data_IF_574393710522
#
_entry.id   IF_574393710522
#
_cell.length_a   1.000
_cell.length_b   1.000
_cell.length_c   1.000
_cell.angle_alpha   90.00
_cell.angle_beta   90.00
_cell.angle_gamma   90.00
#
_symmetry.space_group_name_H-M   'P 1'
#
loop_
_entity.id
_entity.type
_entity.pdbx_description
1 polymer ?
#
# COMPACT_ATOMS: atom_id res chain seq x y z
N UNK A 1 -1.92 -5.05 -0.81
CA UNK A 1 -1.95 -4.36 -2.74
C UNK A 1 -3.48 -4.10 -3.06
N UNK A 2 -3.65 -3.50 -3.78
CA UNK A 2 -4.96 -3.02 -4.06
C UNK A 2 -6.12 -3.80 -5.01
N UNK A 3 -7.04 -4.32 -4.65
CA UNK A 3 -8.21 -5.10 -5.39
C UNK A 3 -7.80 -4.51 -6.20
N UNK A 4 -7.85 -4.88 -7.88
CA UNK A 4 -8.09 -3.79 -8.84
C UNK A 4 -9.07 -4.29 -9.60
N UNK A 5 -10.46 -3.53 -9.36
CA UNK A 5 -11.58 -3.97 -9.69
C UNK A 5 -11.33 -4.04 -11.49
N UNK A 6 -10.68 -3.37 -12.05
CA UNK A 6 -10.79 -3.30 -13.64
C UNK A 6 -10.06 -5.25 -13.62
N UNK A 7 -9.65 -5.89 -13.05
CA UNK A 7 -9.19 -7.27 -13.33
C UNK A 7 -10.40 -8.33 -12.99
N UNK A 8 -11.50 -8.10 -12.81
CA UNK A 8 -12.76 -8.52 -12.70
C UNK A 8 -13.67 -8.81 -13.73
N UNK A 9 -14.16 -9.75 -13.99
CA UNK A 9 -15.30 -9.60 -15.50
C UNK A 9 -16.58 -9.67 -14.96
N UNK A 10 -16.93 -9.91 -13.85
CA UNK A 10 -18.35 -9.57 -12.76
C UNK A 10 -18.38 -8.38 -11.72
N UNK A 11 -19.31 -7.80 -11.68
CA UNK A 11 -19.29 -6.72 -10.26
C UNK A 11 -19.20 -7.53 -9.68
N UNK A 12 -20.16 -8.51 -9.07
CA UNK A 12 -20.90 -9.53 -8.09
C UNK A 12 -19.27 -10.14 -7.27
N UNK A 13 -18.62 -10.82 -8.03
CA UNK A 13 -17.62 -11.23 -7.73
C UNK A 13 -16.23 -10.15 -7.19
N UNK A 14 -16.32 -8.83 -7.68
CA UNK A 14 -15.25 -8.04 -7.39
C UNK A 14 -15.79 -7.32 -5.72
N UNK A 15 -17.27 -7.04 -5.72
CA UNK A 15 -18.08 -6.54 -4.41
C UNK A 15 -17.70 -7.77 -3.63
N UNK A 16 -17.91 -9.05 -3.33
CA UNK A 16 -17.37 -10.33 -2.46
C UNK A 16 -16.28 -9.80 -2.31
N UNK A 17 -15.49 -9.58 -2.63
CA UNK A 17 -13.52 -9.54 -2.15
C UNK A 17 -13.17 -8.31 -1.42
N UNK A 18 -14.01 -7.34 -2.06
CA UNK A 18 -13.68 -6.05 -1.74
C UNK A 18 -13.76 -5.44 -0.30
N UNK A 19 -12.86 -4.73 0.32
CA UNK A 19 -12.82 -4.57 1.69
C UNK A 19 -12.94 -6.12 2.87
N UNK A 20 -12.59 -7.17 2.18
CA UNK A 20 -12.21 -8.52 2.78
C UNK A 20 -10.77 -8.21 3.38
N UNK A 21 -9.82 -8.15 2.79
CA UNK A 21 -8.32 -7.83 2.92
C UNK A 21 -7.73 -6.44 3.51
N UNK A 22 -9.03 -5.70 4.80
CA UNK A 22 -8.12 -4.42 5.02
C UNK A 22 -7.57 -4.40 6.51
N UNK A 23 -6.21 -3.82 6.41
CA UNK A 23 -5.03 -3.37 7.32
C UNK A 23 -5.85 -1.90 7.86
N UNK A 24 -5.95 -2.62 9.05
CA UNK A 24 -6.56 -1.45 10.67
C UNK A 24 -5.73 -1.72 11.54
N UNK A 25 -6.23 -0.74 12.94
CA UNK A 25 -5.35 -0.74 14.28
C UNK A 25 -5.48 -1.88 14.64
N UNK A 26 -6.32 -3.08 14.33
CA UNK A 26 -7.00 -4.22 15.10
C UNK A 26 -5.81 -4.91 14.47
N UNK A 27 -5.48 -5.27 13.14
CA UNK A 27 -4.23 -5.62 12.52
C UNK A 27 -2.87 -4.88 13.36
N UNK A 28 -2.85 -3.99 13.03
CA UNK A 28 -1.42 -3.15 13.60
C UNK A 28 -1.55 -3.75 14.74
N UNK A 29 -2.00 -4.19 16.08
CA UNK A 29 -1.92 -4.56 17.18
C UNK A 29 -1.34 -6.27 17.39
N UNK A 30 -1.63 -6.88 16.18
CA UNK A 30 -1.27 -8.11 15.73
C UNK A 30 0.53 -8.33 15.81
N UNK A 31 1.05 -6.99 14.90
CA UNK A 31 2.23 -6.87 14.39
C UNK A 31 3.89 -6.77 15.40
N UNK A 32 4.70 -7.34 14.97
CA UNK A 32 5.91 -7.08 15.64
C UNK A 32 6.07 -5.50 15.45
N UNK A 33 6.45 -5.49 17.18
CA UNK A 33 6.67 -3.76 17.29
C UNK A 33 7.82 -2.85 15.87
N UNK A 34 8.38 -3.61 15.64
CA UNK A 34 9.54 -2.93 14.60
C UNK A 34 9.15 -2.92 13.42
N UNK A 35 7.38 -3.72 12.77
CA UNK A 35 7.35 -3.91 11.55
C UNK A 35 6.79 -2.75 10.92
N UNK A 36 6.33 -2.71 9.46
CA UNK A 36 6.41 -1.32 8.49
C UNK A 36 4.89 -1.95 7.86
N UNK A 37 4.18 -0.98 7.73
CA UNK A 37 2.87 -1.13 6.33
C UNK A 37 3.95 -0.41 5.32
N UNK A 38 4.05 -1.01 4.13
CA UNK A 38 4.45 -0.81 3.05
C UNK A 38 2.69 -1.10 1.59
N UNK A 39 2.61 0.01 1.05
CA UNK A 39 1.66 -0.18 -0.17
C UNK A 39 2.27 0.84 -1.59
N UNK A 40 1.86 0.19 -2.77
CA UNK A 40 2.44 0.64 -3.45
C UNK A 40 1.80 1.84 -4.11
N UNK A 41 0.08 2.47 -4.06
CA UNK A 41 -0.38 3.08 -4.29
C UNK A 41 -0.57 3.23 -5.68
N UNK A 42 -1.88 3.61 -5.88
CA UNK A 42 -2.69 4.47 -5.08
C UNK A 42 -3.75 3.08 -4.03
N UNK A 43 -4.14 3.50 -3.11
CA UNK A 43 -4.97 3.14 -2.24
C UNK A 43 -6.24 3.01 -2.66
N UNK A 44 -7.33 2.78 -1.92
CA UNK A 44 -8.95 2.79 -1.64
C UNK A 44 -9.42 2.56 -0.66
N UNK A 45 -9.53 0.94 -0.49
CA UNK A 45 -10.06 0.43 0.98
C UNK A 45 -9.37 -0.55 1.78
N UNK A 46 -8.08 -1.29 1.09
CA UNK A 46 -7.36 -2.05 1.84
C UNK A 46 -6.09 -1.41 2.87
N UNK A 47 -6.31 -0.16 2.79
CA UNK A 47 -5.24 0.52 4.68
C UNK A 47 -6.75 1.41 4.54
N UNK A 48 -6.90 1.54 5.96
CA UNK A 48 -7.73 2.28 7.24
C UNK A 48 -6.79 3.62 7.36
N UNK A 49 -7.76 4.63 6.57
CA UNK A 49 -6.79 6.17 6.90
C UNK A 49 -6.30 6.44 8.53
N UNK A 50 -7.10 5.70 9.64
CA UNK A 50 -6.14 5.66 10.92
C UNK A 50 -5.02 5.23 11.42
N UNK A 51 -4.62 4.41 10.03
CA UNK A 51 -3.54 3.67 9.98
C UNK A 51 -2.24 4.86 9.55
N UNK A 52 -2.42 6.32 8.70
CA UNK A 52 -1.51 7.41 8.56
C UNK A 52 -0.90 8.10 9.47
N UNK A 53 -1.66 7.68 10.79
CA UNK A 53 -1.19 8.67 12.12
C UNK A 53 -0.21 7.72 12.73
N UNK A 54 -0.07 6.46 12.23
CA UNK A 54 0.93 5.36 12.90
C UNK A 54 1.94 5.56 12.16
N UNK A 55 3.45 5.73 13.20
CA UNK A 55 4.74 5.69 12.78
C UNK A 55 5.53 4.38 12.06
N UNK A 56 4.40 3.28 12.16
CA UNK A 56 4.57 2.38 10.91
C UNK A 56 4.17 2.63 9.76
N UNK A 57 3.21 3.53 9.20
CA UNK A 57 2.84 3.66 7.94
C UNK A 57 4.35 4.37 7.00
N UNK A 58 4.75 3.28 6.79
CA UNK A 58 5.72 3.76 5.06
C UNK A 58 5.55 3.84 4.13
N UNK A 59 4.57 3.63 3.73
CA UNK A 59 3.83 3.92 2.04
C UNK A 59 4.14 5.33 1.61
N UNK A 60 4.05 6.38 2.47
CA UNK A 60 4.34 7.49 1.74
C UNK A 60 6.19 7.85 1.67
N UNK A 61 6.57 7.32 2.83
CA UNK A 61 8.19 7.30 2.96
C UNK A 61 8.20 6.57 1.46
N UNK A 62 7.93 5.40 1.61
CA UNK A 62 7.99 4.42 -0.17
C UNK A 62 7.82 4.94 -1.25
N UNK A 63 6.89 6.17 -1.55
CA UNK A 63 6.16 6.89 -2.96
C UNK A 63 7.28 7.72 -2.85
N UNK A 64 7.66 8.28 -1.84
CA UNK A 64 9.23 9.41 -1.56
C UNK A 64 10.23 8.73 -2.51
N UNK A 65 10.50 7.77 -1.85
CA UNK A 65 11.78 6.75 -1.99
C UNK A 65 11.56 6.45 -3.26
N UNK A 66 10.61 5.94 -4.64
CA UNK A 66 10.36 6.43 -5.58
C UNK A 66 11.26 7.03 -6.62
N UNK A 67 11.09 8.47 -6.08
CA UNK A 67 11.52 10.10 -6.37
C UNK A 67 12.95 9.28 -6.76
N UNK A 68 13.98 9.37 -5.22
CA UNK A 68 15.60 9.03 -5.41
C UNK A 68 16.06 7.79 -6.06
N UNK A 69 15.51 6.51 -5.90
CA UNK A 69 15.42 5.15 -7.09
C UNK A 69 15.34 5.45 -8.30
N UNK A 70 14.41 6.15 -8.94
CA UNK A 70 14.46 6.38 -10.20
C UNK A 70 15.59 7.48 -10.67
N UNK A 71 16.08 8.37 -9.74
CA UNK A 71 17.16 9.57 -10.27
C UNK A 71 18.20 8.17 -10.47
N UNK A 72 18.93 7.71 -9.51
CA UNK A 72 19.80 6.67 -9.56
C UNK A 72 19.65 5.74 -10.19
N UNK A 73 18.86 5.08 -10.69
CA UNK A 73 18.81 4.64 -11.79
C UNK A 73 18.94 5.04 -13.03
N UNK A 74 18.27 6.40 -13.79
CA UNK A 74 18.95 7.32 -14.93
C UNK A 74 20.00 7.38 -14.83
N UNK A 75 20.82 7.98 -13.70
CA UNK A 75 22.01 8.18 -13.53
C UNK A 75 23.08 7.27 -13.80
N UNK A 76 22.80 5.78 -13.53
CA UNK A 76 23.55 4.65 -13.59
C UNK A 76 23.45 3.72 -15.31
N UNK A 77 22.08 4.53 -15.48
CA UNK A 77 22.04 4.30 -17.40
C UNK A 77 22.58 4.66 -18.47
N UNK A 78 22.38 6.35 -17.90
CA UNK A 78 22.15 7.28 -18.99
C UNK A 78 23.70 8.19 -18.90
N UNK A 79 24.24 7.95 -17.52
CA UNK A 79 25.90 8.74 -17.55
C UNK A 79 26.65 7.87 -17.17
#
# INVERSE_FOLDING_TARGET
>A
TRIQKERFTDEAAYQAVKGVYRIDNRVLGLMRKQAIVMHPLPRVDEIAQEVDAVPRAAYFRQARNGLFVRMALLDKVLA
#
